data_IF_235784781387
#
_entry.id   IF_235784781387
#
_cell.length_a   1.000
_cell.length_b   1.000
_cell.length_c   1.000
_cell.angle_alpha   90.00
_cell.angle_beta   90.00
_cell.angle_gamma   90.00
#
_symmetry.space_group_name_H-M   'P 1'
#
loop_
_entity.id
_entity.type
_entity.pdbx_description
1 polymer ?
#
# COMPACT_ATOMS: atom_id res chain seq x y z
N UNK A 1 -24.16 3.30 -8.46
CA UNK A 1 -23.55 2.87 -7.23
C UNK A 1 -22.13 3.61 -7.32
N UNK A 2 -22.05 4.67 -6.34
CA UNK A 2 -20.31 5.03 -6.62
C UNK A 2 -19.18 4.27 -6.71
N UNK A 3 -18.61 3.82 -7.39
CA UNK A 3 -17.27 2.89 -7.20
C UNK A 3 -16.10 3.32 -6.02
N UNK A 4 -15.64 2.32 -5.00
CA UNK A 4 -14.91 2.87 -4.08
C UNK A 4 -13.33 2.22 -5.12
N UNK A 5 -12.11 3.03 -4.84
CA UNK A 5 -10.98 2.71 -5.40
C UNK A 5 -10.43 2.98 -4.33
N UNK A 6 -9.30 1.65 -4.50
CA UNK A 6 -8.07 1.68 -3.75
C UNK A 6 -7.02 1.96 -5.02
N UNK A 7 -5.95 2.66 -4.45
CA UNK A 7 -4.23 2.67 -4.37
C UNK A 7 -3.97 1.47 -4.08
N UNK A 8 -2.73 0.97 -4.84
CA UNK A 8 -2.23 -0.39 -3.96
C UNK A 8 -0.67 0.22 -4.27
N UNK A 9 0.19 0.60 -3.14
CA UNK A 9 1.64 0.75 -3.23
C UNK A 9 2.14 -0.71 -2.34
N UNK A 10 3.22 -0.68 -3.64
CA UNK A 10 3.76 -2.03 -3.64
C UNK A 10 5.96 -1.62 -3.52
N UNK A 11 6.04 -1.85 -2.16
CA UNK A 11 7.32 -1.57 -1.78
C UNK A 11 8.68 -2.24 -2.49
N UNK A 12 8.43 -3.27 -3.05
CA UNK A 12 9.39 -3.44 -4.12
C UNK A 12 9.27 -3.49 -5.56
N UNK A 13 10.19 -3.39 -6.31
CA UNK A 13 10.27 -2.32 -7.49
C UNK A 13 10.63 -3.46 -8.97
N UNK A 14 11.05 -4.66 -8.23
CA UNK A 14 11.69 -5.94 -9.05
C UNK A 14 10.57 -6.49 -9.88
N UNK A 15 10.66 -6.78 -11.03
CA UNK A 15 9.44 -7.33 -11.92
C UNK A 15 8.85 -8.50 -11.01
N UNK A 16 9.64 -9.65 -10.73
CA UNK A 16 8.99 -10.49 -10.34
C UNK A 16 9.14 -10.76 -9.02
N UNK A 17 8.60 -9.68 -8.11
CA UNK A 17 8.01 -8.99 -6.90
C UNK A 17 6.76 -10.50 -6.67
N UNK A 18 7.39 -11.40 -5.47
CA UNK A 18 5.86 -11.48 -5.09
C UNK A 18 5.12 -10.86 -4.39
N UNK A 19 5.32 -9.79 -3.91
CA UNK A 19 4.82 -8.53 -3.05
C UNK A 19 3.74 -7.95 -4.33
N UNK A 20 4.18 -7.44 -5.33
CA UNK A 20 3.46 -7.25 -6.50
C UNK A 20 2.72 -8.40 -6.93
N UNK A 21 2.85 -9.66 -6.94
CA UNK A 21 1.97 -10.27 -7.21
C UNK A 21 1.02 -10.67 -6.34
N UNK A 22 1.22 -10.60 -4.56
CA UNK A 22 0.76 -10.56 -3.96
C UNK A 22 -0.64 -9.34 -3.91
N UNK A 23 -0.13 -7.83 -4.53
CA UNK A 23 -1.58 -7.18 -4.55
C UNK A 23 -2.30 -7.34 -6.26
N UNK A 24 -1.57 -7.28 -7.15
CA UNK A 24 -2.23 -8.51 -8.02
C UNK A 24 -2.82 -9.28 -7.74
N UNK A 25 -2.92 -10.05 -6.93
CA UNK A 25 -4.08 -11.21 -6.68
C UNK A 25 -5.14 -10.24 -5.33
N UNK A 26 -5.02 -9.41 -4.99
CA UNK A 26 -5.81 -8.42 -4.21
C UNK A 26 -6.59 -7.87 -5.20
N UNK A 27 -6.56 -7.46 -6.27
CA UNK A 27 -7.07 -7.18 -7.03
C UNK A 27 -8.03 -8.00 -7.96
N UNK A 28 -7.25 -9.14 -8.07
CA UNK A 28 -8.87 -10.43 -8.67
C UNK A 28 -9.72 -10.63 -7.38
N UNK A 29 -9.34 -10.61 -5.96
CA UNK A 29 -10.39 -10.55 -4.99
C UNK A 29 -11.35 -9.46 -4.88
N UNK A 30 -11.27 -8.50 -5.76
CA UNK A 30 -12.04 -7.07 -5.35
C UNK A 30 -13.42 -7.78 -5.56
N UNK A 31 -14.65 -7.24 -4.97
CA UNK A 31 -16.12 -6.83 -5.08
C UNK A 31 -16.91 -6.19 -6.00
N UNK A 32 -17.42 -6.39 -6.63
CA UNK A 32 -18.47 -5.59 -7.54
C UNK A 32 -18.12 -3.86 -6.73
N UNK A 33 -17.96 -3.03 -7.50
CA UNK A 33 -18.16 -2.15 -7.07
C UNK A 33 -17.06 -1.75 -6.69
N UNK A 34 -15.80 -2.01 -6.58
CA UNK A 34 -14.37 -1.96 -6.03
C UNK A 34 -13.26 -2.27 -7.26
N UNK A 35 -12.65 -1.31 -7.35
CA UNK A 35 -11.32 -0.82 -7.79
C UNK A 35 -10.38 -1.06 -7.45
N UNK A 36 -9.05 -1.62 -7.91
CA UNK A 36 -7.65 -1.68 -6.91
C UNK A 36 -6.40 -1.65 -8.46
N UNK A 37 -6.01 -0.39 -8.02
CA UNK A 37 -4.94 -0.06 -9.16
C UNK A 37 -3.77 -0.02 -8.58
N UNK A 38 -2.69 -0.40 -9.22
CA UNK A 38 -0.94 -0.52 -8.62
C UNK A 38 -0.87 0.69 -8.96
N UNK A 39 -0.11 1.43 -8.25
CA UNK A 39 0.85 2.42 -8.78
C UNK A 39 2.36 2.14 -9.13
N UNK A 40 2.30 2.28 -10.73
CA UNK A 40 3.98 1.91 -11.25
C UNK A 40 4.50 2.84 -11.22
N UNK A 41 4.42 4.20 -10.80
CA UNK A 41 5.31 4.88 -11.21
C UNK A 41 6.78 5.12 -9.92
N UNK A 42 6.51 4.35 -8.89
CA UNK A 42 7.05 4.43 -7.72
C UNK A 42 8.82 4.55 -8.55
N UNK A 43 8.91 3.79 -9.23
CA UNK A 43 10.71 3.97 -9.40
C UNK A 43 11.18 4.96 -9.94
N UNK A 44 10.32 5.84 -10.84
CA UNK A 44 10.43 7.24 -11.12
C UNK A 44 10.77 8.60 -10.10
N UNK A 45 9.81 8.36 -8.91
CA UNK A 45 9.79 9.34 -7.80
C UNK A 45 10.97 10.15 -7.40
N UNK A 46 11.71 11.04 -7.70
CA UNK A 46 12.83 11.92 -7.19
C UNK A 46 12.35 11.43 -5.37
N UNK A 47 13.76 11.48 -4.81
CA UNK A 47 13.58 11.59 -3.57
C UNK A 47 13.20 12.87 -2.75
N UNK A 48 12.29 13.12 -2.04
CA UNK A 48 11.79 14.34 -1.62
C UNK A 48 12.63 14.64 -0.90
N UNK A 49 12.03 16.45 -1.64
CA UNK A 49 13.00 17.63 -1.61
C UNK A 49 12.38 18.75 -1.20
N UNK A 50 11.95 19.74 -0.32
CA UNK A 50 11.27 20.90 -0.65
C UNK A 50 11.76 21.89 -1.32
N UNK A 51 12.86 21.73 -1.97
CA UNK A 51 13.20 22.89 -3.06
C UNK A 51 12.59 22.78 -4.50
N UNK A 52 12.55 21.30 -4.58
CA UNK A 52 11.57 20.63 -5.93
C UNK A 52 10.21 20.89 -5.32
N UNK A 53 9.29 20.91 -4.40
CA UNK A 53 8.27 20.33 -4.04
C UNK A 53 7.29 22.07 -3.71
N UNK A 54 7.94 23.15 -4.92
CA UNK A 54 7.88 24.55 -5.11
C UNK A 54 6.08 24.63 -6.11
N UNK A 55 4.98 25.34 -6.16
CA UNK A 55 4.11 25.37 -7.16
C UNK A 55 4.53 25.70 -8.64
N UNK A 56 4.19 24.72 -9.20
CA UNK A 56 4.40 25.00 -10.68
C UNK A 56 6.00 24.14 -11.06
N UNK A 57 6.54 23.70 -10.16
CA UNK A 57 7.62 22.77 -10.19
C UNK A 57 7.99 21.76 -9.85
N UNK A 58 6.90 21.22 -9.48
CA UNK A 58 6.37 19.50 -8.84
C UNK A 58 6.95 18.59 -9.63
N UNK A 59 7.89 17.75 -9.44
CA UNK A 59 8.27 16.63 -11.10
C UNK A 59 6.73 16.04 -10.89
N UNK A 60 7.10 15.94 -12.14
CA UNK A 60 5.68 14.98 -12.29
C UNK A 60 5.22 13.53 -12.00
N UNK A 61 6.27 12.59 -11.85
CA UNK A 61 6.01 11.85 -11.15
C UNK A 61 5.48 11.99 -9.55
N UNK A 62 6.11 12.62 -9.01
CA UNK A 62 5.15 13.24 -7.36
C UNK A 62 4.26 13.46 -7.74
N UNK A 63 4.22 14.34 -8.84
CA UNK A 63 2.23 14.81 -8.56
C UNK A 63 1.34 13.97 -8.96
N UNK A 64 2.07 13.07 -9.95
CA UNK A 64 1.40 11.86 -10.32
C UNK A 64 0.69 10.76 -9.45
N UNK A 65 1.82 10.95 -8.38
CA UNK A 65 1.44 10.15 -7.08
C UNK A 65 0.57 10.23 -6.10
N UNK A 66 0.40 12.25 -5.89
CA UNK A 66 -0.32 12.99 -5.14
C UNK A 66 -1.56 12.76 -5.70
N UNK A 67 -1.56 12.95 -6.84
CA UNK A 67 -3.26 12.68 -7.71
C UNK A 67 -3.79 11.54 -7.77
N UNK A 68 -3.34 10.24 -7.99
CA UNK A 68 -3.55 9.18 -7.55
C UNK A 68 -4.25 8.76 -6.36
N UNK A 69 -2.99 9.09 -5.43
CA UNK A 69 -3.23 9.11 -3.89
C UNK A 69 -4.91 9.54 -3.63
N UNK A 70 -4.56 11.12 -3.86
CA UNK A 70 -6.18 12.12 -3.75
C UNK A 70 -7.32 11.64 -4.20
N UNK A 71 -6.81 10.47 -5.60
CA UNK A 71 -8.42 10.02 -6.34
C UNK A 71 -9.04 8.77 -5.77
N UNK A 72 -7.85 7.89 -4.73
CA UNK A 72 -8.47 6.89 -4.30
C UNK A 72 -9.29 7.50 -2.89
N UNK A 73 -9.91 6.23 -2.43
CA UNK A 73 -11.02 6.41 -1.34
C UNK A 73 -10.36 5.53 -0.18
N UNK A 74 -9.26 4.84 -0.30
CA UNK A 74 -8.95 3.82 0.25
C UNK A 74 -7.02 3.73 -0.29
N UNK A 75 -5.78 3.00 0.81
CA UNK A 75 -4.52 2.48 0.35
C UNK A 75 -4.14 1.20 0.04
N UNK A 76 -3.88 0.44 0.08
CA UNK A 76 -3.03 -1.18 0.13
C UNK A 76 -1.94 -0.78 0.07
N UNK A 77 -1.14 -0.56 1.30
CA UNK A 77 -0.04 -0.87 0.89
C UNK A 77 0.65 -2.19 1.25
N UNK A 78 1.46 -2.52 0.21
CA UNK A 78 2.83 -3.98 0.26
C UNK A 78 3.80 -4.01 0.42
N UNK A 79 4.46 -4.23 1.48
CA UNK A 79 5.50 -4.21 1.99
C UNK A 79 6.43 -5.06 2.27
N UNK A 80 7.91 -5.68 1.53
CA UNK A 80 8.69 -6.54 1.61
C UNK A 80 9.49 -6.08 3.07
N UNK A 81 10.50 -6.26 4.03
CA UNK A 81 11.41 -6.12 4.74
C UNK A 81 12.70 -6.01 4.13
N UNK A 82 13.64 -4.82 4.03
CA UNK A 82 14.64 -4.38 3.84
C UNK A 82 15.45 -3.87 4.95
N UNK A 83 16.52 -4.41 5.15
CA UNK A 83 17.23 -4.50 6.42
C UNK A 83 16.40 -3.98 8.14
N UNK A 84 15.22 -4.84 8.11
CA UNK A 84 14.43 -4.40 9.39
C UNK A 84 13.98 -3.48 9.33
N UNK A 85 13.56 -2.58 7.95
CA UNK A 85 12.63 -1.98 7.95
C UNK A 85 11.51 -1.64 6.25
N UNK A 86 10.75 -0.51 6.52
CA UNK A 86 10.82 -0.26 5.13
C UNK A 86 10.85 0.05 3.80
N UNK A 87 10.76 -0.32 2.75
CA UNK A 87 11.81 0.21 1.88
C UNK A 87 11.96 1.37 1.74
N UNK A 88 13.15 2.38 1.40
CA UNK A 88 13.51 3.24 0.52
C UNK A 88 12.20 3.99 0.16
N UNK A 89 11.79 3.24 -1.21
CA UNK A 89 10.87 3.69 -2.39
C UNK A 89 9.69 4.14 -1.71
N UNK A 90 9.08 3.16 -1.00
CA UNK A 90 7.96 3.30 -0.02
C UNK A 90 8.07 4.20 0.95
N UNK A 91 9.17 4.49 1.71
CA UNK A 91 9.34 5.86 2.56
C UNK A 91 8.87 6.97 1.34
N UNK A 92 9.85 7.29 0.46
CA UNK A 92 9.93 8.09 0.35
C UNK A 92 8.46 8.76 -0.75
N UNK A 93 7.46 7.41 -1.00
CA UNK A 93 6.26 7.91 -1.62
C UNK A 93 5.46 8.69 -0.44
N UNK A 94 5.52 7.75 0.71
CA UNK A 94 4.53 8.08 1.43
C UNK A 94 5.13 9.76 2.46
N UNK A 95 6.50 10.14 1.84
CA UNK A 95 7.04 11.43 1.93
C UNK A 95 6.36 12.52 1.54
N UNK A 96 5.94 12.16 -0.39
CA UNK A 96 5.77 12.96 -0.79
C UNK A 96 3.74 13.10 -0.82
N UNK A 97 3.57 11.87 -0.72
CA UNK A 97 1.93 12.21 -0.02
C UNK A 97 1.65 12.82 1.19
N UNK A 98 2.58 12.80 2.21
CA UNK A 98 2.49 13.81 3.00
C UNK A 98 2.15 15.30 3.07
N UNK A 99 2.79 15.61 1.75
CA UNK A 99 3.04 17.11 1.99
C UNK A 99 1.99 17.55 0.94
N UNK A 100 1.60 19.08 1.35
CA UNK A 100 2.18 20.20 1.94
C UNK A 100 1.56 19.67 3.52
N UNK A 101 1.89 20.04 4.08
CA UNK A 101 1.88 19.72 5.78
C UNK A 101 0.27 19.67 6.02
N UNK A 102 -0.29 19.17 7.09
CA UNK A 102 -1.81 18.60 6.80
C UNK A 102 -2.89 19.00 6.30
N UNK A 103 -2.24 19.03 4.63
CA UNK A 103 -3.08 19.12 3.99
C UNK A 103 -2.60 17.67 2.53
N UNK A 104 -1.77 16.91 2.60
CA UNK A 104 -1.30 16.15 1.62
C UNK A 104 -2.41 14.96 1.94
N UNK A 105 -2.15 14.78 0.21
CA UNK A 105 -3.11 13.41 -0.40
C UNK A 105 -3.55 12.40 0.45
N UNK A 106 -2.49 11.88 1.17
CA UNK A 106 -2.46 10.35 2.40
C UNK A 106 -3.47 10.84 3.59
N UNK A 107 -3.62 12.30 3.31
CA UNK A 107 -4.47 12.30 4.98
C UNK A 107 -6.04 12.29 5.21
N UNK A 108 -6.14 11.50 6.36
CA UNK A 108 -7.49 10.90 6.55
C UNK A 108 -7.82 9.50 6.05
N UNK A 109 -6.41 9.01 5.28
CA UNK A 109 -6.70 7.98 3.85
C UNK A 109 -6.91 6.67 4.50
N UNK A 110 -7.97 5.86 4.62
CA UNK A 110 -7.98 4.34 4.92
C UNK A 110 -7.22 3.80 4.47
N UNK A 111 -6.16 3.37 5.32
CA UNK A 111 -5.08 2.39 4.87
C UNK A 111 -5.14 1.07 5.76
N UNK A 112 -4.51 0.13 4.60
CA UNK A 112 -3.88 -1.53 5.47
C UNK A 112 -2.70 -1.59 4.69
N UNK A 113 -2.33 -2.24 5.72
CA UNK A 113 -0.76 -2.58 5.08
C UNK A 113 -0.44 -4.17 5.34
N UNK A 114 -0.30 -5.10 4.14
CA UNK A 114 0.49 -6.34 3.98
C UNK A 114 2.19 -6.58 4.15
N UNK A 115 2.06 -7.15 4.71
CA UNK A 115 3.46 -7.60 4.65
C UNK A 115 3.96 -9.30 4.13
N UNK A 116 4.73 -8.85 3.61
CA UNK A 116 5.20 -10.28 3.16
C UNK A 116 6.81 -10.77 2.80
N UNK A 117 7.43 -11.73 3.19
CA UNK A 117 8.98 -11.92 3.81
C UNK A 117 8.89 -13.16 3.53
N UNK A 118 10.10 -13.74 2.44
CA UNK A 118 11.11 -14.80 2.85
C UNK A 118 11.35 -15.51 4.22
N UNK A 119 11.01 -14.52 5.18
CA UNK A 119 11.43 -14.58 6.76
C UNK A 119 10.03 -15.03 7.30
N UNK A 120 10.45 -16.07 8.08
CA UNK A 120 9.11 -16.85 9.31
C UNK A 120 8.73 -15.24 10.25
N UNK A 121 8.99 -14.14 10.02
CA UNK A 121 8.83 -13.14 10.60
C UNK A 121 7.52 -12.36 9.96
N UNK A 122 7.35 -12.65 8.48
CA UNK A 122 6.44 -11.71 7.57
C UNK A 122 6.97 -10.18 7.79
N UNK A 123 8.20 -9.99 8.01
CA UNK A 123 8.18 -8.45 7.43
C UNK A 123 7.53 -7.58 8.51
N UNK A 124 7.75 -8.25 10.08
CA UNK A 124 6.87 -7.61 11.00
C UNK A 124 7.70 -6.52 11.52
N UNK A 125 8.63 -5.90 11.36
CA UNK A 125 9.73 -4.80 11.89
C UNK A 125 9.04 -3.46 10.80
N UNK A 126 8.97 -4.00 9.14
CA UNK A 126 8.79 -3.21 8.28
C UNK A 126 6.93 -2.85 8.30
N UNK A 127 6.40 -3.45 8.66
CA UNK A 127 4.93 -3.86 8.75
C UNK A 127 5.00 -2.72 10.19
N UNK A 128 5.55 -2.80 11.28
CA UNK A 128 5.31 -1.93 12.60
C UNK A 128 5.97 -0.69 11.67
N UNK A 129 7.35 -0.18 11.33
CA UNK A 129 7.95 1.12 10.80
C UNK A 129 6.62 1.91 9.96
N UNK A 130 5.98 0.80 8.90
CA UNK A 130 5.15 1.79 7.84
C UNK A 130 4.04 2.08 8.36
N UNK A 131 3.16 1.08 9.28
CA UNK A 131 2.24 1.39 9.85
C UNK A 131 2.32 3.25 11.07
N UNK A 132 3.35 3.20 11.52
CA UNK A 132 4.05 3.95 12.11
C UNK A 132 4.20 5.13 11.18
N UNK A 133 5.12 5.43 10.10
CA UNK A 133 4.87 6.05 9.01
C UNK A 133 3.94 6.67 8.30
N UNK A 134 3.04 5.83 8.09
CA UNK A 134 1.28 6.44 7.81
C UNK A 134 0.70 7.13 8.55
N UNK A 135 1.16 6.55 10.21
CA UNK A 135 -0.05 7.55 11.08
C UNK A 135 0.63 8.91 11.06
N UNK A 136 1.73 9.07 11.42
CA UNK A 136 2.44 10.16 11.13
C UNK A 136 1.51 10.91 10.18
N UNK A 137 2.15 10.51 8.93
CA UNK A 137 2.12 10.82 7.76
C UNK A 137 0.24 11.40 7.64
N UNK A 138 -0.25 11.19 8.50
CA UNK A 138 -1.85 11.11 8.36
C UNK A 138 -2.96 10.57 7.70
N UNK A 139 -2.53 9.42 7.43
CA UNK A 139 -3.31 7.99 7.09
C UNK A 139 -4.26 7.92 8.19
N UNK A 140 -5.40 7.21 7.99
CA UNK A 140 -6.06 6.64 8.91
C UNK A 140 -6.05 4.62 8.73
N UNK A 141 -4.81 4.11 9.85
CA UNK A 141 -4.43 3.44 9.87
C UNK A 141 -6.07 1.95 9.89
N UNK A 142 -6.01 1.03 9.10
CA UNK A 142 -7.07 0.15 9.04
C UNK A 142 -6.67 -1.38 9.85
N UNK A 143 -6.53 -1.38 11.21
CA UNK A 143 -5.53 -2.57 11.61
C UNK A 143 -6.37 -3.92 11.40
N UNK A 144 -7.64 -3.95 11.40
CA UNK A 144 -8.54 -5.07 11.22
C UNK A 144 -8.30 -5.54 9.82
N UNK A 145 -8.16 -5.07 8.90
CA UNK A 145 -7.22 -4.90 7.93
C UNK A 145 -6.07 -5.24 7.19
N UNK A 146 -5.00 -5.38 8.28
CA UNK A 146 -3.54 -6.04 7.99
C UNK A 146 -3.40 -7.35 7.90
N UNK A 147 -2.77 -7.59 7.33
CA UNK A 147 -2.01 -8.96 6.48
C UNK A 147 -0.92 -9.23 6.53
N UNK A 148 -0.16 -10.33 7.08
CA UNK A 148 0.96 -10.79 6.97
C UNK A 148 1.49 -12.47 6.48
N UNK A 149 2.00 -12.61 5.21
CA UNK A 149 2.81 -13.63 4.76
C UNK A 149 4.29 -13.96 5.31
N UNK A 150 4.24 -15.13 6.00
CA UNK A 150 5.80 -15.72 6.00
C UNK A 150 6.03 -16.40 4.93
N UNK A 151 7.39 -16.19 5.09
CA UNK A 151 8.02 -17.64 3.84
C UNK A 151 7.57 -17.84 3.10
N UNK A 152 7.22 -16.45 1.96
CA UNK A 152 7.16 -16.44 0.84
C UNK A 152 7.32 -17.52 -0.25
N UNK A 153 8.89 -17.80 0.27
CA UNK A 153 9.39 -18.28 -0.95
C UNK A 153 9.46 -19.98 -0.97
N UNK A 154 8.94 -19.93 -0.09
CA UNK A 154 8.38 -21.21 -0.05
C UNK A 154 7.41 -21.39 -0.70
N UNK A 155 6.28 -20.61 -0.06
CA UNK A 155 4.79 -21.10 -0.53
C UNK A 155 4.51 -20.44 -1.40
N UNK A 156 5.06 -19.52 -2.27
CA UNK A 156 5.16 -18.98 -3.68
C UNK A 156 6.66 -19.06 -4.49
N UNK A 157 7.34 -19.75 -4.51
CA UNK A 157 8.46 -20.22 -5.15
C UNK A 157 8.16 -20.84 -6.29
N UNK A 158 7.01 -21.45 -6.51
CA UNK A 158 7.13 -22.59 -7.45
C UNK A 158 4.98 -22.16 -7.88
N UNK A 159 4.16 -21.26 -6.97
CA UNK A 159 2.92 -21.35 -7.25
C UNK A 159 2.85 -20.03 -7.02
N UNK A 160 1.92 -19.10 -8.21
CA UNK A 160 1.33 -17.82 -7.84
C UNK A 160 0.77 -17.53 -7.07
N UNK A 161 0.69 -16.52 -6.12
CA UNK A 161 -0.71 -16.11 -5.14
C UNK A 161 -2.12 -16.15 -5.41
N UNK A 162 -2.13 -16.33 -6.93
CA UNK A 162 -3.24 -16.47 -7.52
C UNK A 162 -3.83 -17.70 -7.46
N UNK A 163 -3.27 -18.99 -7.45
CA UNK A 163 -3.74 -20.39 -7.45
C UNK A 163 -3.84 -20.72 -5.95
N UNK A 164 -3.13 -19.73 -5.15
CA UNK A 164 -3.59 -20.31 -3.42
C UNK A 164 -4.49 -19.74 -2.67
N UNK A 165 -5.80 -20.87 -2.54
CA UNK A 165 -7.14 -20.18 -1.90
C UNK A 165 -7.38 -19.81 -0.66
N UNK A 166 -6.00 -19.99 -0.30
CA UNK A 166 -6.00 -19.51 1.42
C UNK A 166 -5.68 -18.05 1.17
N UNK A 167 -4.25 -17.76 0.30
CA UNK A 167 -4.41 -16.05 0.23
C UNK A 167 -5.20 -15.85 -0.20
N UNK A 168 -6.06 -15.80 -1.21
CA UNK A 168 -7.32 -15.77 -2.42
C UNK A 168 -8.00 -14.92 -1.24
N UNK A 169 -8.55 -16.26 0.09
CA UNK A 169 -9.77 -15.70 0.73
C UNK A 169 -9.09 -14.51 1.86
N UNK A 170 -7.66 -14.36 2.15
CA UNK A 170 -7.26 -13.91 3.26
C UNK A 170 -7.16 -12.40 2.48
N UNK A 171 -6.55 -11.92 1.39
CA UNK A 171 -6.60 -10.98 0.72
C UNK A 171 -8.11 -10.50 0.50
N UNK A 172 -9.10 -11.54 0.27
CA UNK A 172 -10.33 -10.71 0.15
C UNK A 172 -10.98 -10.19 1.26
N UNK A 173 -10.70 -11.25 2.81
CA UNK A 173 -11.06 -10.26 3.74
C UNK A 173 -10.12 -8.80 4.01
N UNK A 174 -9.08 -8.64 3.48
CA UNK A 174 -8.41 -7.49 3.74
C UNK A 174 -8.75 -6.75 2.97
N UNK A 175 -9.57 -6.98 1.43
CA UNK A 175 -9.61 -5.79 0.57
C UNK A 175 -11.69 -5.56 1.35
N UNK A 176 -11.99 -6.60 1.91
CA UNK A 176 -13.44 -6.51 2.83
C UNK A 176 -13.43 -5.12 3.80
N UNK A 177 -12.59 -5.18 4.83
CA UNK A 177 -12.25 -4.42 5.81
C UNK A 177 -12.36 -3.06 5.43
N UNK A 178 -10.92 -3.13 4.31
CA UNK A 178 -10.58 -1.64 3.97
C UNK A 178 -11.31 -0.83 3.35
N UNK A 179 -12.64 -1.46 2.26
CA UNK A 179 -13.49 -1.28 1.80
C UNK A 179 -14.77 -0.73 2.78
N UNK A 180 -14.90 -1.24 3.75
CA UNK A 180 -15.76 -0.74 4.86
C UNK A 180 -15.21 0.96 5.62
N UNK A 181 -13.53 0.24 6.17
CA UNK A 181 -13.49 1.56 6.36
C UNK A 181 -13.36 2.56 5.65
N UNK A 182 -13.21 2.89 4.19
CA UNK A 182 -13.71 3.64 3.09
C UNK A 182 -14.89 4.62 2.98
N UNK A 183 -15.71 3.51 3.50
CA UNK A 183 -17.74 3.78 3.53
C UNK A 183 -17.87 4.61 4.77
N UNK A 184 -17.02 4.59 6.04
CA UNK A 184 -17.47 4.95 7.24
C UNK A 184 -17.88 4.13 8.29
N UNK A 185 -18.56 2.59 8.05
CA UNK A 185 -18.45 2.05 8.53
C UNK A 185 -17.87 0.91 9.26
N UNK A 186 -16.55 1.10 9.47
CA UNK A 186 -15.45 0.69 10.97
C UNK A 186 -14.74 1.78 11.22
N UNK A 187 -14.80 1.79 12.35
CA UNK A 187 -14.13 3.16 13.80
C UNK A 187 -12.83 2.74 13.32
N UNK A 188 -11.81 3.44 13.04
CA UNK A 188 -10.65 3.14 13.11
C UNK A 188 -10.36 3.31 14.98
N UNK A 189 -9.48 2.34 15.56
CA UNK A 189 -9.32 2.33 16.94
C UNK A 189 -7.91 3.43 17.04
#
# INVERSE_FOLDING_TARGET
MSQTRILALVGSLRAASINRQLAETAVQTSPEGVEITLFEGLADIPFYNEDIDVEGSVPAAAQALRDAVAAANGLLVVTPEYNGSLPGALKNAIDWASRPYGAGSIKDKPTAVVSASISPNAAQWAHGDTVKVLGVAGARVVESAHLHFATIGERFGTTHPREDAEALTELAATVHELVQATRGELAAV
#
